data_IF_783151790129
#
_entry.id   IF_783151790129
#
_cell.length_a   1.000
_cell.length_b   1.000
_cell.length_c   1.000
_cell.angle_alpha   90.00
_cell.angle_beta   90.00
_cell.angle_gamma   90.00
#
_symmetry.space_group_name_H-M   'P 1'
#
loop_
_entity.id
_entity.type
_entity.pdbx_description
1 polymer ?
#
# COMPACT_ATOMS: atom_id res chain seq x y z
N UNK A 1 -6.85 -5.90 27.46
CA UNK A 1 -7.38 -5.66 25.71
C UNK A 1 -6.37 -5.92 25.10
N UNK A 2 -6.44 -7.08 24.98
CA UNK A 2 -5.40 -7.63 23.27
C UNK A 2 -6.17 -6.56 22.03
N UNK A 3 -4.65 -5.39 22.26
CA UNK A 3 -4.53 -4.54 21.44
C UNK A 3 -4.59 -5.15 19.46
N UNK A 4 -5.34 -5.63 18.97
CA UNK A 4 -5.20 -6.25 17.62
C UNK A 4 -4.63 -5.49 16.73
N UNK A 5 -3.49 -5.50 16.69
CA UNK A 5 -2.75 -5.15 15.99
C UNK A 5 -2.81 -5.36 14.92
N UNK A 6 -2.70 -6.32 14.40
CA UNK A 6 -2.90 -6.99 13.11
C UNK A 6 -4.37 -6.21 12.36
N UNK A 7 -5.31 -6.20 13.15
CA UNK A 7 -6.72 -5.37 12.52
C UNK A 7 -5.97 -3.92 12.45
N UNK A 8 -5.27 -2.94 13.12
CA UNK A 8 -4.78 -1.80 13.06
C UNK A 8 -4.17 -1.66 11.65
N UNK A 9 -3.09 -2.59 11.82
CA UNK A 9 -2.19 -2.94 10.44
C UNK A 9 -2.83 -2.74 9.17
N UNK A 10 -3.60 -4.00 8.85
CA UNK A 10 -4.94 -3.81 7.87
C UNK A 10 -5.44 -2.47 7.82
N UNK A 11 -6.05 -2.11 8.26
CA UNK A 11 -6.67 -0.32 8.73
C UNK A 11 -5.65 0.39 7.88
N UNK A 12 -4.62 0.66 8.74
CA UNK A 12 -3.45 1.22 7.98
C UNK A 12 -3.08 1.41 6.36
N UNK A 13 -2.91 -0.05 6.15
CA UNK A 13 -2.75 -0.56 4.35
C UNK A 13 -4.01 -0.43 3.88
N UNK A 14 -4.55 -0.52 4.15
CA UNK A 14 -6.19 -0.20 3.30
C UNK A 14 -5.92 1.71 3.38
N UNK A 15 -5.85 2.25 4.12
CA UNK A 15 -5.64 3.95 3.77
C UNK A 15 -4.09 4.33 3.13
N UNK A 16 -3.36 3.40 3.34
CA UNK A 16 -2.37 4.11 2.57
C UNK A 16 -2.43 3.19 0.76
N UNK A 17 -2.72 1.97 0.83
CA UNK A 17 -3.38 2.11 -0.70
C UNK A 17 -4.74 2.93 -1.72
N UNK A 18 -5.72 3.57 -0.65
CA UNK A 18 -6.55 4.48 -0.70
C UNK A 18 -5.49 5.93 -1.64
N UNK A 19 -4.68 6.18 -0.55
CA UNK A 19 -4.00 7.30 -0.59
C UNK A 19 -3.06 7.19 -2.22
N UNK A 20 -2.54 5.98 -2.80
CA UNK A 20 -1.67 5.87 -3.58
C UNK A 20 -3.01 5.97 -4.62
N UNK A 21 -3.86 5.43 -4.76
CA UNK A 21 -4.87 5.10 -5.91
C UNK A 21 -4.50 7.00 -5.82
N UNK A 22 -5.20 7.51 -5.56
CA UNK A 22 -5.63 9.12 -4.91
C UNK A 22 -4.49 9.96 -5.67
N UNK A 23 -3.28 9.78 -5.43
CA UNK A 23 -2.06 10.24 -6.03
C UNK A 23 -2.03 9.84 -7.57
N UNK A 24 -2.27 8.37 -7.90
CA UNK A 24 -2.24 8.40 -9.56
C UNK A 24 -3.13 9.22 -10.08
N UNK A 25 -4.26 8.83 -9.55
CA UNK A 25 -5.25 9.47 -10.70
C UNK A 25 -5.22 10.93 -10.57
N UNK A 26 -4.38 11.56 -9.74
CA UNK A 26 -4.11 12.84 -9.43
C UNK A 26 -3.40 13.50 -10.70
N UNK A 27 -1.98 13.03 -10.28
CA UNK A 27 -0.87 12.71 -11.45
C UNK A 27 -1.42 12.84 -13.23
N UNK A 28 -2.34 11.45 -13.25
CA UNK A 28 -2.88 11.19 -14.87
C UNK A 28 -4.10 12.52 -14.91
N UNK A 29 -4.59 13.14 -14.02
CA UNK A 29 -5.33 14.96 -14.44
C UNK A 29 -4.65 15.53 -14.65
N UNK A 30 -3.03 15.55 -14.29
CA UNK A 30 -1.90 16.53 -14.45
C UNK A 30 -2.17 17.69 -13.48
N UNK A 31 -2.59 17.23 -12.23
CA UNK A 31 -2.83 17.97 -10.96
C UNK A 31 -1.22 18.28 -10.64
N UNK A 32 -0.76 20.34 -10.65
CA UNK A 32 0.42 20.23 -10.52
C UNK A 32 1.24 20.71 -9.19
N UNK A 33 0.22 20.33 -8.30
CA UNK A 33 1.03 19.58 -6.49
C UNK A 33 1.20 18.77 -6.20
N UNK A 34 1.04 17.79 -7.28
CA UNK A 34 1.73 16.07 -6.99
C UNK A 34 2.48 15.94 -7.51
N UNK A 35 3.43 15.81 -7.26
CA UNK A 35 5.45 14.96 -7.32
C UNK A 35 5.56 13.89 -7.11
N UNK A 36 6.14 13.48 -8.75
CA UNK A 36 6.35 12.11 -8.45
C UNK A 36 6.96 11.60 -7.39
N UNK A 37 7.49 12.40 -6.69
CA UNK A 37 8.31 12.00 -5.24
C UNK A 37 7.25 11.57 -4.20
N UNK A 38 5.90 12.21 -4.23
CA UNK A 38 4.83 11.47 -3.11
C UNK A 38 4.35 10.27 -3.80
N UNK A 39 4.12 9.87 -4.67
CA UNK A 39 3.94 8.41 -5.35
C UNK A 39 4.94 7.31 -4.53
N UNK A 40 6.44 7.95 -5.14
CA UNK A 40 7.42 6.91 -4.96
C UNK A 40 7.59 6.93 -2.71
N UNK A 41 6.91 7.87 -2.57
CA UNK A 41 7.15 8.10 -1.04
C UNK A 41 5.85 7.01 -0.45
N UNK A 42 5.24 6.82 -1.33
CA UNK A 42 3.57 6.16 -0.42
C UNK A 42 3.86 4.71 -0.97
N UNK A 43 4.39 4.39 -2.15
CA UNK A 43 5.18 2.66 -2.50
C UNK A 43 6.01 2.79 -1.45
N UNK A 44 6.84 3.39 -1.34
CA UNK A 44 8.34 2.82 0.07
C UNK A 44 7.50 2.06 1.31
N UNK A 45 6.28 3.16 1.21
CA UNK A 45 5.83 3.03 2.90
C UNK A 45 4.71 1.83 3.01
N UNK A 46 4.22 1.59 1.38
CA UNK A 46 3.40 0.17 1.31
C UNK A 46 4.11 -0.72 1.29
N UNK A 47 5.63 -0.71 0.81
CA UNK A 47 6.18 -1.92 1.05
C UNK A 47 6.41 -2.20 2.67
N UNK A 48 7.17 -1.02 2.83
CA UNK A 48 7.23 -1.53 4.66
C UNK A 48 6.51 -1.89 5.42
N UNK A 49 5.50 -1.61 5.31
CA UNK A 49 3.99 -2.43 5.87
C UNK A 49 3.82 -3.92 5.50
N UNK A 50 3.71 -4.12 4.05
CA UNK A 50 3.63 -5.57 3.88
C UNK A 50 5.09 -6.42 3.89
N UNK A 51 6.20 -5.83 3.77
CA UNK A 51 7.15 -6.13 4.06
C UNK A 51 6.92 -7.26 5.85
N UNK A 52 6.31 -6.48 6.53
CA UNK A 52 6.03 -6.97 7.71
C UNK A 52 5.40 -8.80 8.17
N UNK A 53 4.92 -9.11 6.90
CA UNK A 53 4.12 -10.49 6.58
C UNK A 53 5.15 -11.22 6.07
N UNK A 54 6.14 -10.95 5.53
CA UNK A 54 7.48 -11.84 5.01
C UNK A 54 7.98 -13.09 5.98
N UNK A 55 8.17 -14.01 5.40
CA UNK A 55 8.50 -15.03 6.08
C UNK A 55 9.78 -14.95 7.78
N UNK A 56 10.28 -14.09 7.38
CA UNK A 56 11.28 -13.17 8.39
C UNK A 56 10.63 -11.63 9.27
N UNK A 57 9.17 -11.69 9.16
CA UNK A 57 8.54 -10.23 9.85
C UNK A 57 7.99 -10.63 11.10
N UNK A 58 6.93 -10.07 11.17
CA UNK A 58 6.06 -10.27 12.39
C UNK A 58 5.44 -11.37 12.63
N UNK A 59 4.84 -11.75 13.94
CA UNK A 59 4.41 -12.86 13.64
C UNK A 59 2.60 -12.55 13.93
N UNK A 60 1.94 -13.50 12.50
CA UNK A 60 0.56 -12.64 12.57
C UNK A 60 -0.07 -14.33 12.33
N UNK A 61 -1.21 -13.99 12.70
CA UNK A 61 -2.54 -14.94 11.97
C UNK A 61 -2.40 -15.21 10.70
N UNK A 62 -2.45 -16.41 9.50
CA UNK A 62 -2.78 -16.72 8.55
C UNK A 62 -3.32 -15.85 7.90
N UNK A 63 -4.36 -15.35 8.65
CA UNK A 63 -5.91 -14.49 7.86
C UNK A 63 -5.01 -13.18 7.47
N UNK A 64 -4.21 -12.64 8.39
CA UNK A 64 -3.67 -11.25 8.70
C UNK A 64 -2.91 -11.33 7.38
N UNK A 65 -1.61 -12.29 7.14
CA UNK A 65 -1.10 -12.50 6.25
C UNK A 65 -1.58 -12.29 4.80
N UNK A 66 -2.58 -13.17 4.82
CA UNK A 66 -3.39 -13.84 3.39
C UNK A 66 -3.71 -12.26 2.55
N UNK A 67 -4.44 -11.49 3.66
CA UNK A 67 -4.84 -10.47 3.04
C UNK A 67 -3.85 -9.04 3.10
N UNK A 68 -2.93 -8.97 3.87
CA UNK A 68 -1.81 -8.08 3.53
C UNK A 68 -1.41 -8.58 1.99
N UNK A 69 -1.06 -9.90 1.78
CA UNK A 69 -0.57 -10.18 0.46
C UNK A 69 -1.56 -9.58 -0.82
N UNK A 70 -2.85 -9.63 -0.78
CA UNK A 70 -3.91 -9.56 -0.81
C UNK A 70 -3.83 -7.54 -1.83
N UNK A 71 -3.27 -7.48 -0.55
CA UNK A 71 -3.59 -5.72 -0.42
C UNK A 71 -2.15 -5.11 -1.04
N UNK A 72 -0.96 -5.70 -0.74
CA UNK A 72 0.09 -5.77 -1.68
C UNK A 72 -0.17 -5.81 -3.05
N UNK A 73 -0.56 -7.05 -3.95
CA UNK A 73 -0.98 -7.03 -5.10
C UNK A 73 -1.73 -5.86 -5.53
N UNK A 74 -2.44 -5.21 -5.40
CA UNK A 74 -3.14 -4.52 -5.14
C UNK A 74 -2.53 -2.98 -5.50
N UNK A 75 -1.15 -2.64 -4.70
CA UNK A 75 -0.69 -1.81 -4.73
C UNK A 75 0.39 -2.17 -5.84
N UNK A 76 0.57 -3.61 -6.13
CA UNK A 76 1.36 -3.86 -7.53
C UNK A 76 0.47 -3.68 -9.01
N UNK A 77 -0.60 -3.89 -8.57
CA UNK A 77 -1.63 -3.34 -9.94
C UNK A 77 -1.56 -1.80 -10.12
N UNK A 78 -1.76 -1.23 -9.52
CA UNK A 78 -1.93 0.35 -9.10
C UNK A 78 -0.20 1.01 -9.84
N UNK A 79 0.48 0.38 -9.27
CA UNK A 79 1.82 1.10 -10.00
C UNK A 79 1.90 0.21 -11.07
N UNK A 80 1.64 -0.95 -12.01
CA UNK A 80 1.41 -1.49 -13.20
C UNK A 80 0.39 -0.32 -14.27
N UNK A 81 -0.33 0.10 -13.65
CA UNK A 81 -1.59 1.01 -14.28
C UNK A 81 -0.95 2.21 -14.41
N UNK A 82 -0.10 2.98 -13.59
CA UNK A 82 0.28 3.55 -13.62
C UNK A 82 1.39 3.68 -14.91
N UNK A 83 2.34 2.84 -14.73
CA UNK A 83 3.29 2.91 -15.85
C UNK A 83 2.95 2.35 -16.96
N UNK A 84 1.76 2.09 -17.18
CA UNK A 84 0.84 1.77 -19.02
C UNK A 84 0.34 3.24 -19.03
N UNK A 85 0.56 3.85 -18.56
CA UNK A 85 -0.54 5.20 -19.13
C UNK A 85 0.38 6.40 -19.33
N UNK A 86 1.78 6.20 -19.52
CA UNK A 86 3.20 7.00 -19.35
C UNK A 86 3.26 6.55 -21.01
#
# INVERSE_FOLDING_TARGET
MDKNWEQALLTVVERELAQLEWLIRSEQAGEEEIECGDIHAQISRLGGLTDLAQPDGLPMSETTHAKLQQQNEVAMRLMRSRLSST
#
